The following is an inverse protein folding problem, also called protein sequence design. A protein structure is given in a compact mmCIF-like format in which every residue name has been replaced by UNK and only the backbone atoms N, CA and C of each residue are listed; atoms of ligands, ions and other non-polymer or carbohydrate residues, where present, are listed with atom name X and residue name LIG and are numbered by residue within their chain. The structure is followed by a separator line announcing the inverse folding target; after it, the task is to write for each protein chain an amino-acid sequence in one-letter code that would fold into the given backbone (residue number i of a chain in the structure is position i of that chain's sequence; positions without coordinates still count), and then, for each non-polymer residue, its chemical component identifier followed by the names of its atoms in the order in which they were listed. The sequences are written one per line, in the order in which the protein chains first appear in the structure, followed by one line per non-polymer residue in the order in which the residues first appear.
data_IF_798961643463
#
_entry.id   IF_798961643463
#
_cell.length_a   1.000
_cell.length_b   1.000
_cell.length_c   1.000
_cell.angle_alpha   90.00
_cell.angle_beta   90.00
_cell.angle_gamma   90.00
#
_symmetry.space_group_name_H-M   'P 1'
#
loop_
_entity.id
_entity.type
_entity.pdbx_description
1 polymer ?
#
# COMPACT_ATOMS: atom_id res chain seq x y z
N UNK A 1 -18.36 17.39 -13.37
CA UNK A 1 -17.40 15.17 -12.89
C UNK A 1 -16.28 16.17 -13.34
N UNK A 2 -15.14 16.77 -12.46
CA UNK A 2 -13.78 16.72 -12.23
C UNK A 2 -13.39 16.64 -11.44
N UNK A 3 -13.65 15.42 -10.44
CA UNK A 3 -13.32 15.01 -9.14
C UNK A 3 -12.73 13.57 -9.95
N UNK A 4 -11.43 13.42 -9.49
CA UNK A 4 -10.74 11.95 -9.45
C UNK A 4 -11.41 11.09 -8.36
N UNK A 5 -12.09 9.44 -9.56
CA UNK A 5 -12.10 8.57 -8.32
C UNK A 5 -10.97 8.34 -7.74
N UNK A 6 -11.46 7.92 -6.25
CA UNK A 6 -10.38 7.52 -5.67
C UNK A 6 -10.95 6.13 -4.75
N UNK A 7 -9.91 5.23 -4.90
CA UNK A 7 -10.34 4.40 -3.71
C UNK A 7 -8.97 4.35 -2.88
N UNK A 8 -9.46 3.58 -1.64
CA UNK A 8 -8.55 2.94 -0.56
C UNK A 8 -7.76 1.31 -1.15
N UNK A 9 -6.74 1.31 -1.10
CA UNK A 9 -5.83 0.11 -1.06
C UNK A 9 -5.20 0.02 0.05
N UNK A 10 -5.72 -0.74 0.82
CA UNK A 10 -4.45 -1.44 2.01
C UNK A 10 -4.26 -2.30 2.63
N UNK A 11 -3.11 -2.95 3.72
CA UNK A 11 -2.73 -3.90 3.90
C UNK A 11 -3.21 -3.81 5.66
N UNK A 12 -3.37 -4.93 6.18
CA UNK A 12 -4.17 -4.57 7.88
C UNK A 12 -3.47 -6.32 8.10
N UNK A 13 -3.33 -6.14 9.90
CA UNK A 13 -3.35 -7.62 10.15
C UNK A 13 -4.80 -7.73 10.50
N UNK A 14 -5.34 -9.53 11.17
CA UNK A 14 -5.98 -9.63 11.40
C UNK A 14 -7.10 -8.89 12.66
N UNK A 15 -6.60 -8.17 13.38
CA UNK A 15 -6.90 -7.29 14.11
C UNK A 15 -7.36 -6.17 13.96
N UNK A 16 -6.77 -5.52 12.53
CA UNK A 16 -7.20 -4.20 12.02
C UNK A 16 -5.63 -3.09 12.13
N UNK A 17 -4.95 -3.78 12.56
CA UNK A 17 -3.24 -2.66 13.08
C UNK A 17 -3.22 -2.81 11.25
N UNK A 18 -2.57 -1.30 11.01
CA UNK A 18 -2.12 -1.41 9.53
C UNK A 18 -0.22 -1.43 9.79
N UNK A 19 0.11 -0.88 11.19
CA UNK A 19 1.37 -1.16 11.18
C UNK A 19 1.63 -2.08 12.27
N UNK A 20 2.63 -2.62 12.41
CA UNK A 20 3.52 -3.98 14.08
C UNK A 20 4.17 -5.38 13.26
N UNK A 21 4.48 -5.51 14.23
CA UNK A 21 5.03 -7.20 14.37
C UNK A 21 4.89 -8.11 13.19
N UNK A 22 3.71 -8.17 12.74
CA UNK A 22 3.43 -8.74 11.66
C UNK A 22 4.01 -8.73 10.80
N UNK A 23 4.15 -7.08 10.35
CA UNK A 23 4.91 -7.18 8.79
C UNK A 23 6.41 -7.86 9.06
N UNK A 24 6.79 -8.54 10.30
CA UNK A 24 8.33 -8.87 10.10
C UNK A 24 8.24 -10.48 9.80
N UNK A 25 6.98 -10.93 9.82
CA UNK A 25 6.58 -12.60 9.39
C UNK A 25 6.48 -12.69 8.38
N UNK A 26 6.86 -14.38 7.74
CA UNK A 26 7.11 -14.19 6.16
C UNK A 26 5.88 -13.58 5.18
N UNK A 27 4.72 -13.95 6.25
CA UNK A 27 3.41 -14.06 5.35
C UNK A 27 2.88 -12.43 5.82
N UNK A 28 3.79 -11.73 6.19
CA UNK A 28 3.35 -10.39 6.72
C UNK A 28 4.32 -9.85 5.38
N UNK A 29 5.68 -10.34 5.06
CA UNK A 29 6.11 -9.85 3.91
C UNK A 29 5.72 -10.22 2.80
N UNK A 30 5.41 -11.47 2.36
CA UNK A 30 4.25 -12.08 1.31
C UNK A 30 2.96 -11.18 0.79
N UNK A 31 2.31 -10.99 2.11
CA UNK A 31 0.79 -9.78 1.96
C UNK A 31 1.73 -8.55 1.58
N UNK A 32 2.87 -8.17 1.48
CA UNK A 32 3.44 -7.12 1.33
C UNK A 32 3.70 -6.62 0.08
N UNK A 33 4.74 -7.57 -0.61
CA UNK A 33 4.91 -7.94 -1.76
C UNK A 33 3.42 -8.01 -2.72
N UNK A 34 2.22 -8.79 -2.53
CA UNK A 34 1.10 -8.63 -3.29
C UNK A 34 0.84 -7.27 -2.82
N UNK A 35 0.50 -6.57 -2.01
CA UNK A 35 0.28 -5.19 -1.87
C UNK A 35 0.46 -4.76 -3.06
N UNK A 36 1.88 -4.29 -3.03
CA UNK A 36 3.21 -3.88 -4.20
C UNK A 36 2.70 -3.52 -5.43
N UNK A 37 2.41 -5.26 -5.63
CA UNK A 37 2.51 -5.80 -7.10
C UNK A 37 1.16 -4.87 -7.63
N UNK A 38 0.21 -5.37 -6.79
CA UNK A 38 -1.22 -4.92 -7.09
C UNK A 38 -1.52 -3.60 -7.66
N UNK A 39 -0.95 -2.41 -6.97
CA UNK A 39 -0.76 -1.29 -7.07
C UNK A 39 0.67 -0.96 -8.39
N UNK A 40 1.62 -0.92 -7.96
CA UNK A 40 2.93 -0.65 -8.59
C UNK A 40 3.70 -1.78 -9.41
N UNK A 41 2.97 -3.19 -9.66
CA UNK A 41 4.12 -4.09 -10.05
C UNK A 41 4.11 -3.30 -11.48
N UNK A 42 4.74 -4.59 -11.87
CA UNK A 42 4.95 -4.52 -13.76
C UNK A 42 3.77 -4.45 -14.61
N UNK A 43 2.72 -5.17 -13.97
CA UNK A 43 1.56 -5.43 -14.37
C UNK A 43 0.16 -5.19 -13.81
N UNK A 44 0.10 -3.72 -13.05
CA UNK A 44 -0.27 -3.43 -12.30
C UNK A 44 -1.87 -3.72 -12.19
N UNK A 45 -2.61 -4.18 -11.24
CA UNK A 45 -4.14 -4.61 -11.17
C UNK A 45 -5.14 -2.84 -11.15
N UNK A 46 -4.61 -1.47 -10.54
CA UNK A 46 -4.86 -0.52 -10.37
C UNK A 46 -4.03 0.45 -11.28
N UNK A 47 -4.79 0.59 -12.50
CA UNK A 47 -4.29 2.00 -13.55
C UNK A 47 -4.39 3.11 -12.93
N UNK A 48 -3.92 3.54 -11.34
CA UNK A 48 -4.15 4.70 -10.76
C UNK A 48 -3.07 5.82 -11.41
N UNK A 49 -3.25 6.83 -11.62
CA UNK A 49 -2.78 8.15 -12.15
C UNK A 49 -2.32 8.96 -11.16
N UNK A 50 -2.24 8.50 -9.39
CA UNK A 50 -1.71 9.41 -8.36
C UNK A 50 -1.62 8.09 -7.18
N UNK A 51 -0.94 8.77 -6.60
CA UNK A 51 -0.87 8.02 -5.21
C UNK A 51 -0.99 9.10 -4.16
N UNK A 52 -1.84 9.02 -3.00
CA UNK A 52 -1.65 9.10 -1.90
C UNK A 52 -1.31 8.76 -0.50
N UNK A 53 -0.64 9.22 -0.14
CA UNK A 53 -0.15 9.02 1.33
C UNK A 53 -0.21 10.41 2.52
N UNK A 54 0.20 10.18 3.94
CA UNK A 54 0.49 11.11 5.09
C UNK A 54 2.06 11.44 5.03
N UNK A 55 2.07 12.35 5.51
CA UNK A 55 3.89 12.50 5.35
C UNK A 55 4.39 11.73 5.93
N UNK A 56 4.52 10.77 6.89
CA UNK A 56 5.33 9.95 7.91
C UNK A 56 5.24 8.78 6.63
N UNK A 57 4.08 8.64 6.09
CA UNK A 57 4.29 7.07 4.67
C UNK A 57 5.22 7.57 3.75
N UNK A 58 5.46 8.55 3.67
CA UNK A 58 5.74 8.84 2.60
C UNK A 58 7.02 9.43 2.42
N UNK A 59 7.71 9.71 3.61
CA UNK A 59 8.97 9.96 4.32
C UNK A 59 9.60 8.65 4.58
N UNK A 60 8.53 7.70 5.02
CA UNK A 60 9.57 5.90 5.27
C UNK A 60 9.82 5.25 4.37
N UNK A 61 9.03 6.15 2.72
CA UNK A 61 9.30 4.93 1.46
C UNK A 61 9.63 5.53 0.64
N UNK A 62 9.45 6.74 0.46
CA UNK A 62 9.89 7.67 -1.01
C UNK A 62 10.63 8.76 -0.58
N UNK A 63 11.15 9.18 0.40
CA UNK A 63 12.68 10.27 -0.10
C UNK A 63 13.53 9.90 0.24
N UNK A 64 14.04 8.55 -0.16
CA UNK A 64 15.29 7.91 0.08
C UNK A 64 16.61 8.54 -0.93
#
# INVERSE_FOLDING_TARGET
MNRPYVFCHMMCALDGKIMGGYMGTPQGRAAGDAFYDIAFGKEPFYHHQGWLSGRVTTDDNFTF
#
